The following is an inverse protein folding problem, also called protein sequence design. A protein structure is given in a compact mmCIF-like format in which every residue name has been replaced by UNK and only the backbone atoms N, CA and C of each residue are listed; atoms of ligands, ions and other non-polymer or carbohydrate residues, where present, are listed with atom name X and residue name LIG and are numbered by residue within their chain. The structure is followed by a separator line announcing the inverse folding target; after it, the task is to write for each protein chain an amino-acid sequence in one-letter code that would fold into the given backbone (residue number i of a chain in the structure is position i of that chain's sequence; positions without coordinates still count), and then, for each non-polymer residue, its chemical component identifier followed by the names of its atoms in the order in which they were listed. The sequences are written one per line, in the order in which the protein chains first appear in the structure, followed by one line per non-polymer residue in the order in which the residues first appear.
data_IF_129357508829
#
_entry.id   IF_129357508829
#
_cell.length_a   1.000
_cell.length_b   1.000
_cell.length_c   1.000
_cell.angle_alpha   90.00
_cell.angle_beta   90.00
_cell.angle_gamma   90.00
#
_symmetry.space_group_name_H-M   'P 1'
#
loop_
_entity.id
_entity.type
_entity.pdbx_description
1 polymer ?
#
# COMPACT_ATOMS: atom_id res chain seq x y z
N UNK A 1 -1.24 14.75 -14.96
CA UNK A 1 -0.96 13.49 -15.79
C UNK A 1 -2.08 13.05 -15.04
N UNK A 2 -2.92 12.59 -15.82
CA UNK A 2 -4.63 12.10 -14.79
C UNK A 2 -3.82 10.61 -14.30
N UNK A 3 -4.54 9.62 -13.21
CA UNK A 3 -4.31 8.55 -12.86
C UNK A 3 -4.56 7.28 -14.02
N UNK A 4 -5.44 7.93 -15.02
CA UNK A 4 -5.98 7.11 -16.23
C UNK A 4 -4.10 7.10 -17.24
N UNK A 5 -3.40 7.78 -17.26
CA UNK A 5 -2.31 8.16 -17.90
C UNK A 5 -1.09 7.01 -17.58
N UNK A 6 -1.16 6.85 -16.52
CA UNK A 6 -0.10 6.28 -15.40
C UNK A 6 0.16 4.76 -16.32
N UNK A 7 1.92 4.76 -16.81
CA UNK A 7 1.49 3.29 -17.30
C UNK A 7 2.88 2.92 -16.26
N UNK A 8 2.03 1.01 -16.51
CA UNK A 8 3.39 0.12 -15.53
C UNK A 8 3.80 -1.03 -16.10
N UNK A 9 5.07 -1.18 -15.88
CA UNK A 9 5.53 -2.46 -16.40
C UNK A 9 4.57 -3.86 -16.20
N UNK A 10 4.43 -4.54 -16.94
CA UNK A 10 3.43 -5.49 -17.11
C UNK A 10 4.93 -7.12 -16.59
N UNK A 11 4.54 -7.29 -15.33
CA UNK A 11 5.05 -8.59 -14.88
C UNK A 11 4.66 -9.79 -15.22
N UNK A 12 5.55 -11.19 -15.17
CA UNK A 12 5.34 -12.46 -14.96
C UNK A 12 5.20 -12.73 -13.13
N UNK A 13 4.94 -14.34 -13.25
CA UNK A 13 4.49 -14.76 -11.84
C UNK A 13 6.05 -14.69 -10.98
N UNK A 14 7.24 -14.64 -11.39
CA UNK A 14 8.61 -14.05 -11.08
C UNK A 14 9.18 -12.87 -10.73
N UNK A 15 8.17 -12.26 -11.14
CA UNK A 15 8.51 -10.59 -10.82
C UNK A 15 8.95 -10.19 -12.37
N UNK A 16 9.14 -10.86 -13.38
CA UNK A 16 10.13 -10.56 -14.26
C UNK A 16 9.27 -9.39 -15.47
N UNK A 17 9.31 -8.41 -15.77
CA UNK A 17 9.02 -7.49 -17.06
C UNK A 17 9.17 -7.91 -18.21
N UNK A 18 7.87 -8.31 -18.80
CA UNK A 18 7.32 -8.70 -19.88
C UNK A 18 6.66 -7.81 -20.84
N UNK A 19 6.43 -6.65 -20.56
CA UNK A 19 5.85 -5.62 -21.31
C UNK A 19 5.35 -4.44 -20.31
N UNK A 20 4.80 -3.17 -20.91
CA UNK A 20 4.16 -2.23 -20.28
C UNK A 20 2.73 -2.19 -20.77
N UNK A 21 2.06 -1.48 -20.06
CA UNK A 21 0.56 -1.21 -20.51
C UNK A 21 -0.11 -0.01 -19.24
N UNK A 22 -1.22 0.96 -19.33
CA UNK A 22 -1.94 2.03 -18.78
C UNK A 22 -2.65 1.20 -17.11
N UNK A 23 -2.78 1.77 -16.72
CA UNK A 23 -3.57 1.66 -15.02
C UNK A 23 -5.21 1.05 -15.52
N UNK A 24 -5.78 1.71 -16.95
CA UNK A 24 -6.80 0.83 -17.51
C UNK A 24 -6.62 -0.78 -17.71
N UNK A 25 -5.64 -0.65 -18.83
CA UNK A 25 -5.29 -1.68 -19.17
C UNK A 25 -5.12 -3.36 -18.26
N UNK A 26 -4.19 -2.56 -17.04
CA UNK A 26 -3.74 -3.83 -16.10
C UNK A 26 -4.99 -4.11 -15.32
N UNK A 27 -5.34 -3.15 -14.87
CA UNK A 27 -7.13 -3.48 -13.93
C UNK A 27 -8.06 -4.26 -14.93
N UNK A 28 -8.43 -3.72 -15.89
CA UNK A 28 -9.58 -4.32 -16.92
C UNK A 28 -9.06 -5.89 -17.72
N UNK A 29 -8.19 -6.19 -17.56
CA UNK A 29 -7.86 -7.28 -17.96
C UNK A 29 -6.30 -8.36 -16.68
N UNK A 30 -6.99 -8.14 -15.92
CA UNK A 30 -5.89 -8.70 -14.14
C UNK A 30 -4.45 -9.18 -14.78
N UNK A 31 -3.84 -8.14 -15.21
CA UNK A 31 -2.60 -8.02 -15.73
C UNK A 31 -1.58 -8.05 -14.30
N UNK A 32 -0.53 -8.65 -14.25
CA UNK A 32 0.61 -8.60 -13.07
C UNK A 32 1.19 -7.76 -13.38
N UNK A 33 0.87 -6.71 -12.33
CA UNK A 33 1.96 -5.80 -12.26
C UNK A 33 2.22 -5.08 -10.56
N UNK A 34 2.89 -4.15 -10.16
CA UNK A 34 3.43 -4.04 -9.08
C UNK A 34 3.01 -2.79 -7.77
N UNK A 35 3.18 -3.31 -6.72
CA UNK A 35 2.45 -1.94 -5.97
C UNK A 35 3.80 -2.27 -4.50
N UNK A 36 4.03 -1.04 -3.69
CA UNK A 36 4.57 -1.39 -2.38
C UNK A 36 3.16 -0.52 -1.91
N UNK A 37 3.40 -1.11 -0.79
CA UNK A 37 2.53 -0.68 0.61
C UNK A 37 3.32 -0.37 1.73
N UNK A 38 3.12 0.58 2.41
CA UNK A 38 4.30 1.07 3.98
C UNK A 38 3.34 1.03 4.99
N UNK A 39 4.32 0.54 5.81
CA UNK A 39 3.95 0.39 7.36
C UNK A 39 4.65 1.22 8.18
N UNK A 40 3.96 2.64 8.22
CA UNK A 40 4.52 3.34 9.30
C UNK A 40 4.24 3.46 10.96
N UNK A 41 5.36 3.25 11.74
CA UNK A 41 5.31 3.02 12.66
C UNK A 41 5.20 4.31 13.87
N UNK A 42 4.92 4.66 14.83
CA UNK A 42 5.63 5.33 16.11
C UNK A 42 6.09 4.87 16.86
N UNK A 43 7.24 5.47 17.75
CA UNK A 43 8.40 5.32 18.67
C UNK A 43 7.57 4.31 19.58
N UNK A 44 6.34 4.04 19.85
CA UNK A 44 5.65 3.90 21.14
C UNK A 44 4.61 2.88 20.53
N UNK A 45 5.16 1.69 19.10
CA UNK A 45 5.03 0.83 17.93
C UNK A 45 3.32 0.82 18.00
N UNK A 46 2.47 2.29 17.54
CA UNK A 46 1.51 1.90 17.15
C UNK A 46 1.34 2.19 16.04
N UNK A 47 0.78 1.64 14.67
CA UNK A 47 0.71 1.43 13.11
C UNK A 47 -0.11 2.76 12.65
N UNK A 48 0.17 3.82 12.30
CA UNK A 48 -1.08 5.06 10.97
C UNK A 48 -1.67 3.63 10.18
N UNK A 49 -2.30 4.39 10.39
CA UNK A 49 -3.64 3.56 9.40
C UNK A 49 -4.25 4.64 8.45
N UNK A 50 -4.33 4.35 7.08
CA UNK A 50 -4.94 5.91 6.24
C UNK A 50 -6.33 5.03 5.76
N UNK A 51 -7.68 5.84 5.99
CA UNK A 51 -8.61 6.01 5.41
C UNK A 51 -8.82 5.98 3.91
N UNK A 52 -9.34 5.40 2.59
CA UNK A 52 -8.71 6.02 1.19
C UNK A 52 -10.13 6.99 1.26
N UNK A 53 -9.99 8.57 0.31
CA UNK A 53 -10.49 8.98 0.03
C UNK A 53 -11.57 8.16 -0.60
N UNK A 54 -13.22 9.08 -0.58
CA UNK A 54 -14.35 8.53 -1.13
C UNK A 54 -13.99 8.52 -2.76
N UNK A 55 -13.23 9.50 -3.61
CA UNK A 55 -13.00 9.94 -4.92
C UNK A 55 -12.63 8.81 -5.79
N UNK A 56 -11.26 7.86 -4.78
CA UNK A 56 -10.43 7.06 -5.44
C UNK A 56 -11.60 5.73 -6.25
N UNK A 57 -11.51 5.02 -7.19
CA UNK A 57 -11.80 4.68 -8.43
C UNK A 57 -11.55 3.00 -7.55
N UNK A 58 -10.55 2.80 -6.55
CA UNK A 58 -10.51 1.19 -5.94
C UNK A 58 -10.51 1.63 -4.34
N UNK A 59 -11.57 0.39 -3.77
CA UNK A 59 -11.55 0.34 -2.47
C UNK A 59 -11.81 1.73 -1.89
N UNK A 60 -12.68 2.99 -2.52
CA UNK A 60 -13.29 4.19 -1.81
C UNK A 60 -13.28 4.04 -0.28
N UNK A 61 -13.10 4.67 0.33
CA UNK A 61 -13.89 4.50 1.95
C UNK A 61 -13.60 3.42 2.85
N UNK A 62 -12.32 2.93 2.69
CA UNK A 62 -11.91 1.71 3.11
C UNK A 62 -10.80 1.96 3.83
N UNK A 63 -10.18 1.64 4.88
CA UNK A 63 -8.71 1.58 5.99
C UNK A 63 -7.64 0.70 5.28
N UNK A 64 -6.97 0.98 5.11
CA UNK A 64 -5.73 0.20 4.42
C UNK A 64 -4.41 0.70 5.02
N UNK A 65 -3.08 -0.11 4.65
CA UNK A 65 -1.99 0.62 5.36
C UNK A 65 -1.44 2.24 5.40
N UNK A 66 -0.69 2.42 5.79
CA UNK A 66 -0.33 3.34 5.94
C UNK A 66 0.06 4.89 4.81
N UNK A 67 0.94 4.33 3.78
CA UNK A 67 0.86 4.52 2.31
C UNK A 67 1.10 3.43 1.51
N UNK A 68 0.32 3.69 0.26
CA UNK A 68 0.26 2.48 -1.29
C UNK A 68 0.30 3.06 -2.16
N UNK A 69 1.24 2.92 -3.42
CA UNK A 69 0.91 2.78 -4.68
C UNK A 69 1.19 2.02 -5.25
N UNK A 70 1.15 2.21 -6.77
CA UNK A 70 1.33 1.12 -7.94
C UNK A 70 3.23 1.71 -8.38
N UNK A 71 3.74 0.80 -8.75
CA UNK A 71 5.53 0.81 -8.90
C UNK A 71 5.10 1.42 -10.32
N UNK A 72 5.32 3.25 -11.11
CA UNK A 72 5.29 3.71 -12.50
C UNK A 72 6.62 2.52 -13.23
N UNK A 73 5.79 2.33 -14.48
CA UNK A 73 7.33 1.81 -15.85
C UNK A 73 8.48 2.43 -15.31
N UNK A 74 9.20 1.25 -15.13
CA UNK A 74 10.85 2.02 -15.13
C UNK A 74 11.19 1.90 -14.09
N UNK A 75 10.34 2.38 -13.00
CA UNK A 75 11.02 2.38 -11.12
C UNK A 75 11.16 1.38 -10.42
N UNK A 76 11.45 1.32 -9.17
CA UNK A 76 11.77 0.19 -8.39
C UNK A 76 11.22 0.50 -7.36
N UNK A 77 10.86 -0.63 -6.39
CA UNK A 77 10.03 -0.78 -5.65
C UNK A 77 10.25 0.16 -4.92
N UNK A 78 11.74 0.31 -4.27
CA UNK A 78 12.09 1.40 -3.01
C UNK A 78 11.96 3.13 -3.44
N UNK A 79 12.08 3.25 -4.54
CA UNK A 79 11.74 4.83 -5.00
C UNK A 79 10.54 5.03 -5.40
N UNK A 80 9.61 3.87 -5.24
CA UNK A 80 8.02 4.09 -5.40
C UNK A 80 7.85 4.34 -3.77
N UNK A 81 8.00 3.69 -2.63
CA UNK A 81 8.19 3.39 -1.53
C UNK A 81 8.16 5.20 -0.96
N UNK A 82 8.87 5.53 -1.38
CA UNK A 82 9.91 6.52 -0.64
C UNK A 82 8.85 8.04 -1.63
N UNK A 83 8.33 7.69 -3.34
CA UNK A 83 7.23 9.02 -3.41
C UNK A 83 5.79 8.62 -2.80
N UNK A 84 5.72 7.28 -2.56
CA UNK A 84 4.23 7.40 -2.00
C UNK A 84 4.22 8.16 -0.95
N UNK A 85 5.34 7.61 0.13
CA UNK A 85 5.10 8.03 1.58
C UNK A 85 5.28 9.62 1.68
N UNK A 86 6.17 10.29 0.29
CA UNK A 86 6.24 11.65 0.71
C UNK A 86 5.00 12.50 0.05
N UNK A 87 4.18 11.68 -1.34
CA UNK A 87 3.36 12.09 -1.98
C UNK A 87 1.51 11.98 -0.72
N UNK A 88 1.96 11.12 -0.16
CA UNK A 88 0.00 10.61 0.47
C UNK A 88 0.64 11.48 2.07
N UNK A 89 1.57 11.19 2.78
CA UNK A 89 1.77 11.43 4.17
C UNK A 89 2.84 12.84 4.27
N UNK A 90 3.50 13.64 3.34
CA UNK A 90 4.83 14.46 3.50
C UNK A 90 5.98 13.84 4.61
N UNK A 91 6.40 12.57 4.32
CA UNK A 91 7.15 11.95 5.28
C UNK A 91 8.32 11.48 4.11
N UNK A 92 9.61 12.52 4.13
CA UNK A 92 11.10 12.32 3.75
C UNK A 92 11.88 11.66 4.40
N UNK A 93 13.06 11.15 3.94
CA UNK A 93 14.24 11.08 4.72
C UNK A 93 14.05 9.74 5.85
N UNK A 94 13.16 9.30 5.59
CA UNK A 94 12.79 8.07 6.72
C UNK A 94 13.29 6.41 6.07
N UNK A 95 14.26 5.73 6.65
CA UNK A 95 14.76 4.61 6.43
C UNK A 95 13.63 3.70 6.31
N UNK A 96 13.35 2.73 5.50
CA UNK A 96 12.47 1.81 4.65
C UNK A 96 12.92 0.55 4.84
N UNK A 97 12.65 -0.57 5.57
CA UNK A 97 13.25 -2.08 6.02
C UNK A 97 12.35 -2.44 5.00
N UNK A 98 12.44 -3.39 3.78
CA UNK A 98 10.90 -4.05 3.80
C UNK A 98 11.04 -5.46 4.53
N UNK A 99 9.82 -5.77 4.65
CA UNK A 99 9.24 -6.61 5.62
C UNK A 99 8.33 -8.03 4.92
N UNK A 100 7.65 -7.73 3.75
CA UNK A 100 6.85 -8.19 3.10
C UNK A 100 7.31 -8.70 1.90
N UNK A 101 7.33 -9.84 1.25
CA UNK A 101 6.45 -9.80 -0.32
C UNK A 101 5.45 -11.05 -0.48
N UNK A 102 4.30 -10.43 -1.04
CA UNK A 102 3.32 -11.37 -1.45
C UNK A 102 2.81 -11.24 -2.86
N UNK A 103 3.12 -12.13 -3.89
CA UNK A 103 2.81 -12.77 -4.80
C UNK A 103 1.62 -11.86 -5.39
N UNK A 104 1.50 -11.76 -6.64
CA UNK A 104 0.53 -11.68 -7.68
C UNK A 104 -0.91 -12.60 -7.27
N UNK A 105 -1.96 -11.82 -6.54
CA UNK A 105 -2.97 -13.01 -6.81
C UNK A 105 -4.79 -11.93 -7.03
N UNK A 106 -5.46 -12.54 -6.90
CA UNK A 106 -6.50 -12.11 -6.77
C UNK A 106 -7.02 -10.83 -5.61
N UNK A 107 -6.51 -11.58 -4.45
CA UNK A 107 -7.06 -10.75 -3.55
C UNK A 107 -6.09 -9.57 -3.11
N UNK A 108 -4.65 -9.16 -3.86
CA UNK A 108 -4.36 -8.41 -4.42
C UNK A 108 -3.89 -7.52 -5.77
N UNK A 109 -5.35 -7.78 -6.63
CA UNK A 109 -5.20 -7.16 -8.15
C UNK A 109 -4.96 -7.69 -8.54
N UNK A 110 -3.78 -8.77 -8.69
CA UNK A 110 -2.83 -9.17 -9.56
C UNK A 110 -1.59 -8.25 -9.46
N UNK A 111 -1.22 -7.78 -8.22
CA UNK A 111 0.07 -7.00 -8.05
C UNK A 111 0.81 -7.71 -7.30
N UNK A 112 2.15 -7.97 -7.31
CA UNK A 112 3.26 -7.89 -6.59
C UNK A 112 3.20 -6.99 -5.54
N UNK A 113 3.27 -7.27 -4.28
CA UNK A 113 3.08 -6.40 -3.39
C UNK A 113 4.60 -6.30 -2.72
N UNK A 114 5.24 -5.59 -2.52
CA UNK A 114 6.31 -5.58 -1.52
C UNK A 114 5.74 -4.11 -0.64
N UNK A 115 6.02 -4.77 0.93
CA UNK A 115 5.92 -4.20 2.03
C UNK A 115 6.96 -3.83 2.73
N UNK A 116 7.18 -2.08 3.01
CA UNK A 116 8.00 -1.87 3.70
C UNK A 116 7.70 -1.48 5.10
N UNK A 117 8.31 -1.22 5.87
CA UNK A 117 8.40 -0.69 7.58
C UNK A 117 9.20 0.61 7.33
N UNK A 118 8.71 1.34 8.14
CA UNK A 118 9.63 3.10 8.98
C UNK A 118 9.22 2.55 10.32
N UNK A 119 9.74 3.41 11.47
CA UNK A 119 9.84 4.10 12.76
C UNK A 119 9.94 5.68 12.93
N UNK A 120 8.95 6.17 12.71
CA UNK A 120 8.82 7.71 12.84
C UNK A 120 8.56 8.15 13.55
N UNK A 121 8.70 9.38 14.65
CA UNK A 121 7.58 10.65 14.95
C UNK A 121 7.70 11.78 14.41
N UNK A 122 7.80 11.73 13.18
CA UNK A 122 7.66 13.06 12.50
C UNK A 122 6.46 13.31 12.08
N UNK A 123 6.19 14.15 11.96
CA UNK A 123 4.23 14.77 11.64
C UNK A 123 3.93 14.51 10.66
N UNK A 124 3.02 13.41 10.78
CA UNK A 124 2.33 13.34 9.26
C UNK A 124 1.49 14.19 8.83
N UNK A 125 1.46 14.91 7.33
CA UNK A 125 0.77 15.35 6.81
C UNK A 125 -0.18 14.94 5.48
N UNK A 126 -1.51 14.11 5.68
CA UNK A 126 -2.21 13.60 4.98
C UNK A 126 -2.68 14.37 3.31
N UNK A 127 -2.53 13.86 3.09
CA UNK A 127 -2.96 14.69 0.85
C UNK A 127 -4.15 13.93 1.10
N UNK A 128 -5.35 14.98 0.71
CA UNK A 128 -6.69 15.01 1.32
C UNK A 128 -7.46 14.66 -0.18
N UNK A 129 -6.48 14.22 -1.43
CA UNK A 129 -7.09 13.79 -2.19
C UNK A 129 -7.11 12.33 -2.51
N UNK A 130 -5.75 12.03 -1.17
CA UNK A 130 -6.15 10.35 -1.53
C UNK A 130 -6.18 9.89 0.09
N UNK A 131 -6.41 10.22 0.92
CA UNK A 131 -6.88 9.87 2.41
C UNK A 131 -7.56 10.82 3.20
N UNK A 132 -8.86 10.27 3.40
CA UNK A 132 -9.81 11.02 3.96
C UNK A 132 -9.45 10.94 5.32
N UNK A 133 -8.95 10.21 6.10
CA UNK A 133 -8.44 10.31 7.20
C UNK A 133 -7.42 9.54 7.29
N UNK A 134 -6.17 9.47 8.86
CA UNK A 134 -5.65 8.74 9.04
C UNK A 134 -5.35 8.75 10.82
N UNK A 135 -5.10 7.84 11.23
CA UNK A 135 -4.73 7.94 12.84
C UNK A 135 -3.56 6.54 13.20
N UNK A 136 -3.13 6.96 14.45
CA UNK A 136 -2.26 5.75 14.78
C UNK A 136 -3.42 5.19 15.68
N UNK A 137 -2.65 3.25 15.46
CA UNK A 137 -3.30 2.87 16.30
C UNK A 137 -2.56 1.34 16.57
N UNK A 138 -2.95 1.07 17.84
CA UNK A 138 -2.09 -0.41 18.43
C UNK A 138 -2.34 -1.33 17.76
N UNK A 139 -1.73 -2.26 17.48
CA UNK A 139 -1.79 -3.79 16.67
C UNK A 139 -2.97 -4.97 17.10
N UNK A 140 -2.90 -4.29 18.77
CA UNK A 140 -4.06 -5.11 19.15
C UNK A 140 -5.60 -4.60 19.01
N UNK A 141 -5.56 -2.96 18.40
CA UNK A 141 -6.97 -2.36 18.45
C UNK A 141 -6.89 -2.77 16.65
N UNK A 142 -6.12 -2.75 15.73
CA UNK A 142 -6.08 -2.88 14.40
C UNK A 142 -6.63 -4.45 14.51
N UNK A 143 -6.40 -5.49 15.36
CA UNK A 143 -6.72 -7.21 15.19
C UNK A 143 -8.13 -6.72 15.20
N UNK A 144 -8.83 -6.01 16.76
CA UNK A 144 -10.51 -5.88 16.88
C UNK A 144 -10.68 -5.32 15.90
N UNK A 145 -10.82 -4.41 15.39
CA UNK A 145 -11.40 -4.12 14.01
C UNK A 145 -11.61 -4.80 13.29
N UNK A 146 -10.13 -5.68 12.69
CA UNK A 146 -10.17 -6.49 11.52
C UNK A 146 -11.28 -7.57 11.90
N UNK A 147 -11.22 -8.16 12.59
CA UNK A 147 -12.02 -9.41 13.35
C UNK A 147 -13.78 -8.78 13.30
N UNK A 148 -14.01 -8.06 13.91
CA UNK A 148 -14.98 -7.24 14.64
C UNK A 148 -16.03 -6.48 13.00
N UNK A 149 -14.96 -5.76 12.32
CA UNK A 149 -15.79 -5.07 10.51
C UNK A 149 -14.64 -5.50 9.73
N UNK A 150 -14.61 -6.96 9.23
CA UNK A 150 -13.33 -7.14 7.78
C UNK A 150 -13.87 -6.29 6.24
N UNK A 151 -14.87 -6.13 6.54
CA UNK A 151 -15.66 -5.19 5.46
C UNK A 151 -15.07 -3.66 4.94
N UNK A 152 -14.33 -3.47 6.30
CA UNK A 152 -14.16 -1.98 6.28
C UNK A 152 -12.31 -1.79 5.97
N UNK A 153 -12.02 -2.52 5.66
CA UNK A 153 -10.27 -2.84 5.18
C UNK A 153 -10.34 -3.22 4.08
N UNK A 154 -8.88 -2.79 3.15
CA UNK A 154 -8.95 -3.70 2.03
C UNK A 154 -8.54 -4.80 2.15
N UNK A 155 -8.97 -5.80 1.10
CA UNK A 155 -8.70 -6.99 0.55
C UNK A 155 -6.82 -7.32 1.02
N UNK A 156 -6.17 -6.36 0.21
CA UNK A 156 -4.86 -6.12 0.20
C UNK A 156 -4.47 -5.96 1.69
N UNK A 157 -4.54 -4.74 2.59
CA UNK A 157 -4.06 -4.85 3.55
C UNK A 157 -4.93 -5.70 4.71
N UNK A 158 -5.45 -6.69 4.62
CA UNK A 158 -5.98 -7.61 5.30
C UNK A 158 -4.96 -9.07 5.29
N UNK A 159 -4.49 -9.25 4.07
CA UNK A 159 -3.83 -10.06 4.13
C UNK A 159 -2.12 -9.96 4.40
N UNK A 160 -1.54 -8.59 4.25
CA UNK A 160 -0.50 -7.75 4.70
C UNK A 160 -0.42 -8.02 6.01
N UNK A 161 -1.35 -7.62 7.19
CA UNK A 161 -1.61 -7.41 8.50
C UNK A 161 -1.40 -9.17 8.77
N UNK A 162 -2.24 -9.61 8.03
CA UNK A 162 -1.85 -10.81 8.81
C UNK A 162 -0.84 -12.22 8.34
N UNK A 163 -0.33 -11.50 7.05
CA UNK A 163 1.45 -12.41 7.07
C UNK A 163 2.46 -11.46 8.22
N UNK A 164 2.28 -10.54 8.50
CA UNK A 164 2.93 -9.51 8.77
C UNK A 164 2.85 -9.92 10.67
N UNK A 165 1.64 -10.03 11.14
CA UNK A 165 1.31 -10.28 12.50
C UNK A 165 2.36 -11.88 12.37
N UNK A 166 1.92 -12.98 11.74
CA UNK A 166 2.58 -14.07 11.64
C UNK A 166 4.23 -14.06 11.96
N UNK A 167 4.81 -13.45 11.22
CA UNK A 167 6.09 -13.01 10.65
C UNK A 167 6.66 -12.77 12.75
N UNK A 168 5.62 -11.92 13.27
CA UNK A 168 6.09 -11.47 14.84
C UNK A 168 5.82 -12.79 16.08
N UNK A 169 5.11 -13.53 15.41
CA UNK A 169 4.81 -14.72 16.66
C UNK A 169 5.92 -15.75 16.44
#
# INVERSE_FOLDING_TARGET
MSEYDEIFDVVDSEDMVIGKASRLQVHNNDLMHRSVHILVFNSTGSLFLQKRAMIKDESPGLWDSSAAGHVESGEDYISCAKRELNEELSLSDVQLDEVLFIPAQSTTFWEHVRVYKCVTDSNICINKNEISEGRYMKLSEVRALMQLNPEIHTSTFSLIYANYINKLG
#
